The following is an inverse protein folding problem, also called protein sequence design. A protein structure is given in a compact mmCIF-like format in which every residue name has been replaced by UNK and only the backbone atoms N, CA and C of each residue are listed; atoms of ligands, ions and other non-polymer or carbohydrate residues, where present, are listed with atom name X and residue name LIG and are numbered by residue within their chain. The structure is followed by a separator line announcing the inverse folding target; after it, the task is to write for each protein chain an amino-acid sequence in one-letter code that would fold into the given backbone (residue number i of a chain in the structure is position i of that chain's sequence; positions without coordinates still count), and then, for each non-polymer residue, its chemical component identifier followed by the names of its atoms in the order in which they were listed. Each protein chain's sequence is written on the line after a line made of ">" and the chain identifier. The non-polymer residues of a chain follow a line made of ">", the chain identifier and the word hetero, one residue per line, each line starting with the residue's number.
data_IF_921931975078
#
_entry.id   IF_921931975078
#
_cell.length_a   1.000
_cell.length_b   1.000
_cell.length_c   1.000
_cell.angle_alpha   90.00
_cell.angle_beta   90.00
_cell.angle_gamma   90.00
#
_symmetry.space_group_name_H-M   'P 1'
#
loop_
_entity.id
_entity.type
_entity.pdbx_description
1 polymer ?
#
# COMPACT_ATOMS: atom_id res chain seq x y z
N UNK A 1 20.46 -8.69 -6.64
CA UNK A 1 19.24 -7.93 -6.22
C UNK A 1 18.44 -9.41 -5.78
N UNK A 2 17.85 -9.50 -4.76
CA UNK A 2 17.00 -10.70 -4.12
C UNK A 2 15.59 -10.94 -4.84
N UNK A 3 14.94 -11.57 -5.53
CA UNK A 3 13.65 -12.12 -6.04
C UNK A 3 12.70 -10.60 -5.35
N UNK A 4 12.65 -11.12 -3.70
CA UNK A 4 12.21 -10.59 -3.24
C UNK A 4 12.04 -8.96 -3.13
N UNK A 5 13.26 -8.70 -3.12
CA UNK A 5 13.56 -7.35 -3.78
C UNK A 5 12.64 -6.24 -4.74
N UNK A 6 13.17 -7.38 -5.86
CA UNK A 6 12.45 -7.03 -7.31
C UNK A 6 10.87 -7.04 -7.04
N UNK A 7 10.49 -8.05 -6.90
CA UNK A 7 8.92 -8.05 -6.01
C UNK A 7 8.37 -6.71 -5.49
N UNK A 8 9.15 -6.35 -4.74
CA UNK A 8 8.87 -4.82 -3.70
C UNK A 8 8.92 -3.97 -4.71
N UNK A 9 9.95 -3.77 -5.29
CA UNK A 9 10.03 -2.49 -6.46
C UNK A 9 8.75 -2.44 -7.38
N UNK A 10 8.72 -4.06 -8.21
CA UNK A 10 7.44 -3.72 -8.87
C UNK A 10 5.79 -3.80 -7.93
N UNK A 11 5.73 -4.08 -7.03
CA UNK A 11 4.72 -3.66 -6.23
C UNK A 11 4.73 -2.53 -5.59
N UNK A 12 5.28 -1.78 -5.83
CA UNK A 12 5.64 -0.01 -5.30
C UNK A 12 5.14 0.70 -6.71
N UNK A 13 5.87 0.57 -8.11
CA UNK A 13 5.31 0.94 -9.28
C UNK A 13 4.02 0.39 -9.45
N UNK A 14 3.73 -0.08 -9.65
CA UNK A 14 2.33 -0.83 -9.56
C UNK A 14 0.88 -0.31 -9.43
N UNK A 15 1.30 0.17 -7.67
CA UNK A 15 0.94 0.68 -7.24
C UNK A 15 1.10 2.69 -7.54
N UNK A 16 1.87 3.01 -8.07
CA UNK A 16 2.14 4.67 -8.33
C UNK A 16 1.46 4.32 -9.53
N UNK A 17 1.57 3.59 -10.81
CA UNK A 17 0.97 3.71 -11.71
C UNK A 17 -0.63 3.20 -11.93
N UNK A 18 -1.34 2.70 -10.83
CA UNK A 18 -2.67 3.34 -10.68
C UNK A 18 -3.29 4.75 -9.93
N UNK A 19 -2.62 5.26 -9.30
CA UNK A 19 -2.78 6.20 -8.57
C UNK A 19 -2.72 7.46 -10.37
N UNK A 20 -1.65 7.16 -10.85
CA UNK A 20 -1.62 7.81 -12.48
C UNK A 20 -2.14 8.19 -12.91
N UNK A 21 -2.60 6.85 -13.29
CA UNK A 21 -3.97 7.02 -14.56
C UNK A 21 -5.20 7.36 -13.68
N UNK A 22 -5.46 7.45 -12.71
CA UNK A 22 -6.43 7.67 -11.84
C UNK A 22 -6.03 9.86 -11.84
N UNK A 23 -5.06 10.19 -12.46
CA UNK A 23 -4.91 11.60 -12.55
C UNK A 23 -4.58 12.07 -11.70
N UNK A 24 -3.65 11.48 -10.35
CA UNK A 24 -3.16 11.89 -9.50
C UNK A 24 -1.87 12.18 -9.80
N UNK A 25 -1.01 13.01 -9.46
CA UNK A 25 0.63 13.49 -9.41
C UNK A 25 1.06 12.80 -8.47
N UNK A 26 2.16 12.20 -8.76
CA UNK A 26 2.61 11.10 -7.62
C UNK A 26 4.54 11.54 -7.55
N UNK A 27 4.67 11.66 -6.40
CA UNK A 27 6.04 12.41 -6.15
C UNK A 27 6.74 11.11 -5.28
N UNK A 28 8.15 10.91 -5.22
CA UNK A 28 8.75 9.86 -4.23
C UNK A 28 8.75 11.31 -2.90
N UNK A 29 8.27 10.01 -1.52
CA UNK A 29 8.32 10.46 -0.54
C UNK A 29 10.05 10.88 -0.31
N UNK A 30 10.47 11.94 0.08
CA UNK A 30 11.75 12.64 0.46
C UNK A 30 11.16 13.12 2.12
N UNK A 31 12.42 12.88 3.12
CA UNK A 31 11.80 12.86 4.03
C UNK A 31 13.13 13.26 5.23
N UNK A 32 13.84 14.14 5.76
CA UNK A 32 14.49 14.71 6.63
C UNK A 32 15.03 14.13 7.79
N UNK A 33 13.73 13.17 8.12
CA UNK A 33 13.58 12.92 9.43
C UNK A 33 14.14 11.29 9.32
N UNK A 34 14.35 10.76 10.36
CA UNK A 34 15.12 9.03 10.63
C UNK A 34 13.97 8.30 10.05
N UNK A 35 13.97 7.28 9.39
CA UNK A 35 12.90 6.45 8.83
C UNK A 35 12.84 5.39 9.99
N UNK A 36 11.52 5.05 10.10
CA UNK A 36 10.84 3.94 11.48
C UNK A 36 11.78 2.58 11.24
N UNK A 37 12.58 2.19 11.70
CA UNK A 37 13.72 0.99 12.09
C UNK A 37 12.20 0.07 12.29
N UNK A 38 12.51 -1.16 12.24
CA UNK A 38 11.69 -2.23 12.92
C UNK A 38 12.55 -3.21 12.55
N UNK A 39 13.24 -3.88 13.33
CA UNK A 39 13.82 -4.70 13.47
C UNK A 39 15.22 -4.75 12.48
N UNK A 40 15.15 -5.53 11.10
CA UNK A 40 16.06 -5.45 9.70
C UNK A 40 15.54 -4.29 8.96
N UNK A 41 14.37 -3.94 8.76
CA UNK A 41 13.60 -2.91 8.10
C UNK A 41 13.45 -1.54 8.45
N UNK A 42 13.85 -0.53 7.50
CA UNK A 42 13.55 0.68 7.53
C UNK A 42 11.73 0.92 6.65
N UNK A 43 11.44 1.39 7.41
CA UNK A 43 9.94 2.05 6.92
C UNK A 43 9.36 3.27 6.40
N UNK A 44 9.06 4.11 5.41
CA UNK A 44 9.00 4.94 4.98
C UNK A 44 7.26 5.22 4.28
N UNK A 45 6.37 5.73 4.36
CA UNK A 45 6.11 6.47 2.80
C UNK A 45 7.04 5.77 1.71
N UNK A 46 6.64 5.44 0.67
CA UNK A 46 6.72 4.91 -0.57
C UNK A 46 6.90 6.54 -1.15
N UNK A 47 5.46 7.25 -1.58
CA UNK A 47 5.31 8.10 -2.00
C UNK A 47 4.45 8.95 -1.39
N UNK A 48 4.05 10.59 -2.19
CA UNK A 48 2.96 11.11 -1.89
C UNK A 48 2.48 11.20 -2.91
N UNK A 49 0.93 11.00 -2.59
CA UNK A 49 -0.15 11.44 -4.25
C UNK A 49 -0.87 12.37 -3.93
N UNK A 50 -1.00 13.23 -5.22
CA UNK A 50 -1.66 14.47 -5.31
C UNK A 50 -2.38 14.85 -6.13
N UNK A 51 -3.97 15.21 -6.02
CA UNK A 51 -4.62 15.70 -6.84
C UNK A 51 -5.49 16.96 -6.97
N UNK A 52 -5.84 17.55 -7.59
CA UNK A 52 -6.74 19.15 -7.67
C UNK A 52 -8.13 18.76 -7.94
N UNK A 53 -9.05 18.62 -6.83
CA UNK A 53 -10.71 18.45 -7.31
C UNK A 53 -11.19 19.48 -6.87
N UNK A 54 -11.98 20.15 -8.06
CA UNK A 54 -13.08 21.61 -8.16
C UNK A 54 -12.46 22.32 -6.95
N UNK A 55 -11.27 23.06 -7.41
CA UNK A 55 -9.79 23.84 -6.98
C UNK A 55 -9.31 23.33 -5.65
N UNK A 56 -9.67 22.33 -4.64
CA UNK A 56 -9.30 22.03 -3.78
C UNK A 56 -8.14 20.72 -3.69
N UNK A 57 -6.83 20.82 -3.47
CA UNK A 57 -5.84 20.06 -3.33
C UNK A 57 -6.04 18.75 -2.47
N UNK A 58 -5.99 17.79 -2.68
CA UNK A 58 -6.37 16.72 -1.91
C UNK A 58 -5.08 15.98 -1.70
N UNK A 59 -4.23 15.26 -0.98
CA UNK A 59 -2.58 15.21 -0.24
C UNK A 59 -2.73 14.35 0.62
N UNK A 60 -2.15 12.71 0.14
CA UNK A 60 -2.14 11.41 0.70
C UNK A 60 -0.79 11.36 1.25
N UNK A 61 -0.13 10.74 1.68
CA UNK A 61 0.93 9.60 1.74
C UNK A 61 0.37 8.14 1.55
N UNK A 62 1.43 7.72 0.51
CA UNK A 62 1.05 6.37 0.30
C UNK A 62 2.45 4.69 0.80
N UNK A 63 2.27 3.87 1.40
CA UNK A 63 3.46 3.35 1.98
C UNK A 63 2.57 1.80 1.02
N UNK A 64 3.41 1.80 0.16
CA UNK A 64 3.12 0.62 -0.96
C UNK A 64 4.33 -0.49 -0.51
N UNK A 65 3.27 -1.89 -0.12
CA UNK A 65 4.98 -3.17 -0.11
C UNK A 65 4.41 -4.09 -0.30
N UNK A 66 4.85 -5.19 -0.64
CA UNK A 66 4.37 -6.42 -1.70
C UNK A 66 4.50 -7.25 0.00
N UNK A 67 3.73 -8.51 -0.03
CA UNK A 67 3.31 -9.11 0.78
C UNK A 67 2.83 -10.88 -0.26
N UNK A 68 3.76 -11.93 0.09
CA UNK A 68 3.12 -13.06 -0.58
C UNK A 68 1.10 -13.19 -0.38
N UNK A 69 1.14 -13.51 1.19
CA UNK A 69 0.02 -13.17 2.00
C UNK A 69 -0.53 -12.11 2.80
N UNK A 70 -1.40 -11.44 2.29
CA UNK A 70 -2.28 -10.39 2.89
C UNK A 70 -2.52 -10.53 4.17
N UNK A 71 -3.72 -11.36 4.26
CA UNK A 71 -4.31 -11.80 5.45
C UNK A 71 -3.32 -12.34 6.59
N UNK A 72 -2.22 -13.38 6.35
CA UNK A 72 -1.27 -13.41 7.23
C UNK A 72 -0.50 -12.62 7.56
N UNK A 73 -0.10 -11.44 7.06
CA UNK A 73 0.41 -10.27 7.70
C UNK A 73 0.24 -9.46 8.50
N UNK A 74 -1.27 -9.52 8.10
CA UNK A 74 -2.33 -8.60 8.65
C UNK A 74 -2.66 -9.26 10.43
N UNK A 75 -2.68 -10.31 10.41
CA UNK A 75 -3.06 -11.14 11.62
C UNK A 75 -1.80 -11.10 12.22
N UNK A 76 -0.67 -11.18 11.70
CA UNK A 76 1.13 -11.15 12.48
C UNK A 76 0.70 -10.11 13.12
N UNK A 77 0.48 -8.67 12.66
CA UNK A 77 0.28 -6.95 12.99
C UNK A 77 -0.73 -6.97 13.99
N UNK A 78 -2.17 -7.72 13.59
CA UNK A 78 -2.98 -7.50 14.98
C UNK A 78 -2.37 -8.30 16.07
N UNK A 79 -1.44 -9.71 16.13
CA UNK A 79 -1.24 -10.43 17.43
C UNK A 79 -0.43 -8.88 18.48
N UNK A 80 0.59 -7.86 17.81
CA UNK A 80 1.23 -7.20 18.31
C UNK A 80 1.03 -5.96 18.59
N UNK A 81 -0.49 -5.64 18.46
CA UNK A 81 -1.45 -4.97 18.52
C UNK A 81 -0.82 -3.04 18.86
N UNK A 82 -0.66 -2.38 20.01
CA UNK A 82 0.59 -1.67 20.06
C UNK A 82 1.62 -1.59 19.86
N UNK A 83 1.69 -2.87 19.12
CA UNK A 83 3.86 -2.94 18.75
C UNK A 83 3.85 -3.32 17.19
N UNK A 84 2.78 -3.32 16.75
CA UNK A 84 2.20 -3.45 14.74
C UNK A 84 3.08 -2.16 14.47
N UNK A 85 3.78 -2.45 13.35
CA UNK A 85 4.06 -1.27 12.08
C UNK A 85 3.09 -0.54 11.62
N UNK A 86 1.63 -0.81 11.76
CA UNK A 86 0.44 0.05 11.55
C UNK A 86 0.45 1.22 12.72
N UNK A 87 0.92 0.60 14.02
CA UNK A 87 0.03 1.74 14.93
C UNK A 87 1.77 2.89 14.99
N UNK A 88 3.14 2.13 14.79
CA UNK A 88 4.16 2.97 14.81
C UNK A 88 4.47 3.72 13.18
N UNK A 89 3.75 3.22 12.21
CA UNK A 89 3.74 4.51 11.49
C UNK A 89 2.60 5.47 11.34
N UNK A 90 1.51 5.16 12.13
CA UNK A 90 0.57 6.17 12.50
C UNK A 90 0.81 7.10 13.43
N UNK A 91 1.81 6.92 14.20
CA UNK A 91 2.31 7.71 15.26
C UNK A 91 2.95 9.01 14.45
N UNK A 92 3.78 8.55 13.63
CA UNK A 92 4.91 9.32 12.21
C UNK A 92 3.38 10.25 11.19
N UNK A 93 3.33 9.27 10.40
CA UNK A 93 2.54 9.84 9.71
C UNK A 93 0.85 9.19 9.88
N UNK A 94 -0.05 10.04 10.20
CA UNK A 94 -1.55 9.18 11.03
C UNK A 94 -2.42 9.44 9.74
N UNK A 95 -1.70 9.82 8.68
CA UNK A 95 -3.01 9.90 7.04
C UNK A 95 -2.03 9.19 5.90
N UNK A 96 -1.17 8.19 6.93
CA UNK A 96 -0.75 7.22 6.03
C UNK A 96 -1.97 6.16 5.22
N UNK A 97 -1.97 5.53 3.85
CA UNK A 97 -2.46 4.93 3.85
C UNK A 97 -1.61 3.85 3.15
N UNK A 98 -1.69 2.53 4.51
CA UNK A 98 -0.67 1.70 3.70
C UNK A 98 -1.13 0.35 2.53
N UNK A 99 -0.93 0.22 1.27
CA UNK A 99 -1.14 -0.52 0.25
C UNK A 99 -0.38 -1.83 0.50
N UNK A 100 -0.88 -3.19 0.39
CA UNK A 100 -0.44 -4.53 0.43
C UNK A 100 -0.63 -4.88 -0.79
N UNK A 101 0.09 -4.98 -1.45
CA UNK A 101 0.38 -5.75 -2.65
C UNK A 101 0.59 -7.18 -2.95
N UNK A 102 -0.31 -8.42 -2.88
CA UNK A 102 -0.29 -9.68 -3.15
C UNK A 102 -0.48 -10.54 -3.89
N UNK A 103 -0.11 -12.04 -4.76
CA UNK A 103 0.30 -12.34 -5.77
C UNK A 103 -0.78 -13.67 -5.29
N UNK A 104 -1.41 -13.40 -4.20
CA UNK A 104 -1.99 -15.18 -3.50
C UNK A 104 -3.73 -13.98 -2.62
N UNK A 105 -4.06 -12.99 -3.48
CA UNK A 105 -5.13 -12.81 -2.47
C UNK A 105 -6.53 -13.78 -2.24
N UNK A 106 -7.53 -13.74 -1.18
CA UNK A 106 -7.92 -14.65 -0.96
C UNK A 106 -9.43 -14.76 -2.00
N UNK A 107 -10.41 -15.75 -2.26
CA UNK A 107 -11.19 -15.45 -3.27
C UNK A 107 -12.05 -14.18 -2.83
N UNK A 108 -12.25 -13.31 -4.02
CA UNK A 108 -13.16 -11.87 -4.20
C UNK A 108 -12.54 -11.10 -3.84
N UNK A 109 -10.98 -11.04 -3.17
CA UNK A 109 -10.05 -9.86 -3.12
C UNK A 109 -9.65 -9.27 -4.09
N UNK A 110 -9.07 -8.44 -3.57
CA UNK A 110 -8.01 -7.30 -4.54
C UNK A 110 -6.33 -7.71 -4.51
N UNK A 111 -5.64 -8.04 -5.71
CA UNK A 111 -4.37 -8.07 -5.04
C UNK A 111 -3.75 -7.00 -4.55
N UNK A 112 -4.64 -5.60 -4.51
CA UNK A 112 -4.42 -4.33 -4.08
C UNK A 112 -4.96 -4.07 -2.50
N UNK A 113 -5.01 -4.05 -1.73
CA UNK A 113 -5.60 -4.05 -0.68
C UNK A 113 -4.75 -2.76 0.32
N UNK A 114 -5.46 -1.99 1.16
CA UNK A 114 -5.13 -0.80 1.37
C UNK A 114 -5.68 -0.91 3.25
N UNK A 115 -4.92 -0.26 4.23
CA UNK A 115 -5.16 -0.13 5.74
C UNK A 115 -5.18 1.39 5.49
N UNK A 116 -6.15 2.33 5.25
CA UNK A 116 -5.70 3.47 6.04
C UNK A 116 -6.09 3.50 7.63
N UNK A 117 -4.82 4.37 7.83
CA UNK A 117 -4.51 4.38 8.48
C UNK A 117 -4.79 5.16 10.20
N UNK A 118 -5.51 6.25 9.34
CA UNK A 118 -6.25 7.44 9.93
C UNK A 118 -7.45 6.74 10.70
N UNK A 119 -8.13 6.08 9.89
CA UNK A 119 -9.22 5.01 10.50
C UNK A 119 -9.39 4.15 11.13
N UNK A 120 -8.09 2.88 11.58
CA UNK A 120 -7.95 2.02 11.77
C UNK A 120 -8.02 2.02 13.56
N UNK A 121 -8.46 1.36 13.98
CA UNK A 121 -8.44 1.05 15.53
C UNK A 121 -7.38 -0.04 15.94
N UNK A 122 -6.44 0.47 17.22
CA UNK A 122 -5.45 -0.66 17.65
C UNK A 122 -6.18 -1.94 18.00
N UNK A 123 -5.36 -2.80 17.26
CA UNK A 123 -5.50 -4.61 17.26
C UNK A 123 -6.62 -4.98 16.04
N UNK A 124 -6.94 -3.88 15.51
CA UNK A 124 -8.19 -4.18 15.03
C UNK A 124 -7.84 -3.47 13.04
N UNK A 125 -6.39 -4.10 12.84
CA UNK A 125 -5.95 -3.43 11.35
C UNK A 125 -7.08 -4.26 10.74
N UNK A 126 -7.81 -4.01 9.67
CA UNK A 126 -8.53 -4.87 8.47
C UNK A 126 -7.85 -4.20 6.86
N UNK A 127 -7.98 -4.66 6.63
CA UNK A 127 -7.75 -4.61 4.65
C UNK A 127 -9.43 -4.30 3.87
N UNK A 128 -9.35 -2.91 3.11
CA UNK A 128 -10.05 -2.54 2.27
C UNK A 128 -9.34 -2.81 0.53
N UNK A 129 -10.47 -3.61 -0.05
CA UNK A 129 -9.25 -3.24 -1.28
C UNK A 129 -9.30 -2.05 -1.90
N UNK A 130 -8.47 -1.71 -2.76
CA UNK A 130 -7.78 -0.10 -2.57
C UNK A 130 -8.95 0.57 -2.96
N UNK A 131 -9.53 0.02 -4.47
CA UNK A 131 -10.67 0.92 -5.28
C UNK A 131 -11.98 0.82 -4.33
N UNK A 132 -12.29 0.33 -3.17
CA UNK A 132 -13.20 0.33 -2.20
C UNK A 132 -12.70 2.15 -1.50
N UNK A 133 -11.10 2.47 -1.29
CA UNK A 133 -10.55 3.13 -0.57
C UNK A 133 -11.36 4.65 -1.19
N UNK A 134 -12.80 5.26 -0.27
CA UNK A 134 -13.33 6.10 -0.30
C UNK A 134 -12.53 7.75 -0.96
N UNK A 135 -11.60 8.03 -0.21
CA UNK A 135 -11.00 9.17 -0.80
C UNK A 135 -10.11 9.31 -1.72
N UNK A 136 -10.44 8.09 -1.89
CA UNK A 136 -8.95 7.98 -3.37
C UNK A 136 -9.55 8.18 -4.62
N UNK A 137 -10.75 7.70 -5.08
CA UNK A 137 -11.89 7.71 -6.26
C UNK A 137 -11.37 6.97 -7.20
N UNK A 138 -10.80 6.13 -6.70
CA UNK A 138 -10.25 5.02 -8.07
C UNK A 138 -11.22 4.58 -8.92
N UNK A 139 -10.77 4.22 -9.97
CA UNK A 139 -11.71 3.30 -10.88
C UNK A 139 -11.21 1.76 -11.01
N UNK A 140 -12.77 1.01 -10.51
CA UNK A 140 -12.20 -0.13 -10.31
C UNK A 140 -11.68 -0.57 -11.55
N UNK A 141 -12.09 -0.73 -12.61
CA UNK A 141 -11.61 -1.14 -13.77
C UNK A 141 -10.02 -0.94 -14.23
N UNK A 142 -9.74 0.05 -13.44
CA UNK A 142 -8.05 0.54 -13.21
C UNK A 142 -7.31 -0.82 -12.50
N UNK A 143 -7.60 -0.82 -11.29
CA UNK A 143 -7.21 -1.68 -10.13
C UNK A 143 -6.96 -2.79 -11.17
N UNK A 144 -8.45 -3.45 -11.53
CA UNK A 144 -8.60 -4.91 -12.36
C UNK A 144 -7.39 -5.18 -13.11
N UNK A 145 -6.93 -4.14 -13.95
CA UNK A 145 -5.99 -4.38 -15.56
C UNK A 145 -4.88 -4.48 -14.67
N UNK A 146 -4.34 -3.84 -13.42
CA UNK A 146 -3.38 -3.70 -13.14
C UNK A 146 -3.02 -5.23 -12.07
N UNK A 147 -3.95 -5.35 -11.77
CA UNK A 147 -4.46 -7.37 -10.78
C UNK A 147 -4.00 -8.43 -12.31
N UNK A 148 -3.94 -7.89 -13.34
CA UNK A 148 -4.07 -8.99 -14.51
C UNK A 148 -2.43 -8.77 -14.58
N UNK A 149 -1.69 -7.94 -14.38
CA UNK A 149 -0.13 -7.42 -14.40
C UNK A 149 0.73 -8.05 -13.52
N UNK A 150 -0.45 -7.91 -12.15
CA UNK A 150 0.52 -8.66 -10.77
C UNK A 150 0.91 -9.79 -11.32
N UNK A 151 -0.80 -10.85 -11.43
CA UNK A 151 -0.51 -12.00 -11.72
C UNK A 151 0.58 -12.70 -13.00
N UNK A 152 0.53 -11.89 -13.85
CA UNK A 152 1.68 -12.02 -15.11
C UNK A 152 2.58 -11.86 -14.86
N UNK A 153 3.36 -10.81 -14.55
CA UNK A 153 4.65 -10.37 -13.71
C UNK A 153 5.09 -11.50 -12.84
N UNK A 154 4.36 -11.08 -11.64
CA UNK A 154 4.77 -12.20 -10.38
C UNK A 154 4.96 -13.62 -10.80
N UNK A 155 3.79 -14.58 -11.64
CA UNK A 155 3.67 -15.54 -12.24
C UNK A 155 4.62 -15.75 -13.07
N UNK A 156 5.37 -15.27 -14.24
CA UNK A 156 6.77 -15.29 -14.79
C UNK A 156 8.01 -15.26 -13.95
N UNK A 157 8.06 -14.56 -12.58
CA UNK A 157 9.21 -14.56 -11.76
C UNK A 157 9.06 -15.94 -11.13
N UNK A 158 8.50 -16.31 -10.91
CA UNK A 158 8.38 -17.71 -9.84
C UNK A 158 9.07 -18.74 -10.95
N UNK A 159 8.36 -18.55 -12.31
CA UNK A 159 8.81 -20.04 -12.99
C UNK A 159 9.83 -20.46 -13.39
#
# INVERSE_FOLDING_TARGET
>A
MDLLETKSRIAEALVESIFRRARYDVAPFKTDQALLRFGRDDFSPSFRVSQTVDGQERSYLVAAKYRPSAEQYISVENQRGDRSIFQMMRRHWPQLCFVLVTERPEPGRSCFQAVPLETMRPGESRTVDLAQVKDFDLFPHNVEDHEELVRRIFGSLNA
#
